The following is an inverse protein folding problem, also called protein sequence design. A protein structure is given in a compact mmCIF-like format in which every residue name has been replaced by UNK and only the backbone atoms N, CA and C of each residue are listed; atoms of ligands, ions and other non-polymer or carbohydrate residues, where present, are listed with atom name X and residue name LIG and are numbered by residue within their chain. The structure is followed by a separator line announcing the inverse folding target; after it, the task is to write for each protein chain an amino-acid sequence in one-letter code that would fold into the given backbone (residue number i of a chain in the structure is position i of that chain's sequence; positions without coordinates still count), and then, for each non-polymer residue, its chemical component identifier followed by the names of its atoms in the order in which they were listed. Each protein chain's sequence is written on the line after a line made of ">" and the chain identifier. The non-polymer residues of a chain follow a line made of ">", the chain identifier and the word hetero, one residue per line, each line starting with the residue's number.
data_IF_248458955718
#
_entry.id   IF_248458955718
#
_cell.length_a   1.000
_cell.length_b   1.000
_cell.length_c   1.000
_cell.angle_alpha   90.00
_cell.angle_beta   90.00
_cell.angle_gamma   90.00
#
_symmetry.space_group_name_H-M   'P 1'
#
loop_
_entity.id
_entity.type
_entity.pdbx_description
1 polymer ?
#
# COMPACT_ATOMS: atom_id res chain seq x y z
N UNK A 1 -20.40 -17.65 -9.26
CA UNK A 1 -19.52 -17.33 -8.35
C UNK A 1 -18.89 -15.95 -9.07
N UNK A 2 -19.05 -15.35 -7.94
CA UNK A 2 -18.29 -13.78 -7.92
C UNK A 2 -17.26 -14.33 -7.34
N UNK A 3 -16.08 -14.28 -8.14
CA UNK A 3 -14.71 -14.21 -8.20
C UNK A 3 -14.26 -12.60 -7.20
N UNK A 4 -14.05 -12.87 -5.65
CA UNK A 4 -13.80 -12.11 -4.60
C UNK A 4 -12.50 -11.54 -4.96
N UNK A 5 -12.85 -10.29 -5.58
CA UNK A 5 -11.90 -9.52 -6.20
C UNK A 5 -10.73 -9.18 -5.22
N UNK A 6 -9.73 -9.43 -5.90
CA UNK A 6 -8.28 -9.64 -4.41
C UNK A 6 -8.25 -8.15 -3.83
N UNK A 7 -7.79 -8.08 -3.16
CA UNK A 7 -7.35 -6.50 -2.15
C UNK A 7 -6.28 -5.80 -2.74
N UNK A 8 -5.12 -6.73 -3.06
CA UNK A 8 -4.03 -5.72 -4.24
C UNK A 8 -4.83 -5.74 -5.35
N UNK A 9 -5.73 -6.21 -5.75
CA UNK A 9 -6.09 -5.22 -7.14
C UNK A 9 -7.41 -4.14 -7.06
N UNK A 10 -7.65 -4.93 -5.77
CA UNK A 10 -8.98 -3.36 -5.19
C UNK A 10 -8.16 -2.18 -5.33
N UNK A 11 -6.87 -2.45 -4.43
CA UNK A 11 -5.93 -1.01 -4.01
C UNK A 11 -5.46 -0.77 -5.43
N UNK A 12 -4.69 -1.31 -6.12
CA UNK A 12 -4.54 -1.02 -7.79
C UNK A 12 -5.07 -0.45 -8.29
N UNK A 13 -6.60 -0.75 -8.48
CA UNK A 13 -7.61 -0.19 -9.75
C UNK A 13 -7.76 1.69 -8.73
N UNK A 14 -7.94 1.32 -7.52
CA UNK A 14 -8.15 2.68 -6.91
C UNK A 14 -7.54 3.50 -7.47
N UNK A 15 -5.94 3.45 -6.62
CA UNK A 15 -4.86 4.49 -7.22
C UNK A 15 -4.71 4.74 -8.57
N UNK A 16 -4.89 3.98 -9.37
CA UNK A 16 -4.84 4.13 -10.66
C UNK A 16 -6.58 4.71 -11.46
N UNK A 17 -7.49 5.16 -10.71
CA UNK A 17 -8.80 5.32 -10.63
C UNK A 17 -8.69 7.22 -11.44
N UNK A 18 -7.65 7.68 -11.19
CA UNK A 18 -7.35 9.23 -12.25
C UNK A 18 -6.76 9.19 -12.94
N UNK A 19 -5.77 8.13 -13.16
CA UNK A 19 -4.42 8.86 -13.94
C UNK A 19 -4.14 7.70 -14.77
N UNK A 20 -5.05 6.52 -14.92
CA UNK A 20 -5.07 5.33 -15.79
C UNK A 20 -3.72 4.22 -15.11
N UNK A 21 -3.50 3.16 -15.84
CA UNK A 21 -2.95 1.81 -15.33
C UNK A 21 -1.78 1.66 -15.02
N UNK A 22 -1.55 2.49 -13.90
CA UNK A 22 0.42 2.72 -13.66
C UNK A 22 0.84 1.65 -12.56
N UNK A 23 0.13 1.36 -11.92
CA UNK A 23 0.56 0.66 -10.59
C UNK A 23 -0.25 -1.15 -10.79
N UNK A 24 0.20 -1.81 -10.76
CA UNK A 24 -0.23 -2.82 -10.66
C UNK A 24 -0.20 -3.80 -9.14
N UNK A 25 -1.03 -4.74 -8.96
CA UNK A 25 -1.37 -5.55 -7.76
C UNK A 25 0.14 -6.38 -7.14
N UNK A 26 1.02 -6.58 -8.25
CA UNK A 26 2.38 -7.09 -7.94
C UNK A 26 3.70 -6.03 -7.67
N UNK A 27 3.56 -4.69 -7.72
CA UNK A 27 4.28 -3.64 -7.25
C UNK A 27 3.22 -3.21 -5.78
N UNK A 28 2.57 -3.30 -5.33
CA UNK A 28 1.71 -3.08 -4.13
C UNK A 28 2.63 -4.17 -3.36
N UNK A 29 2.25 -5.53 -3.22
CA UNK A 29 2.90 -6.74 -2.44
C UNK A 29 4.12 -6.36 -2.57
N UNK A 30 5.29 -6.43 -3.96
CA UNK A 30 6.32 -5.73 -3.85
C UNK A 30 6.54 -5.21 -2.73
N UNK A 31 6.17 -3.68 -3.26
CA UNK A 31 6.63 -2.75 -1.36
C UNK A 31 5.87 -3.53 -0.10
N UNK A 32 4.82 -3.91 -0.27
CA UNK A 32 4.66 -4.67 1.13
C UNK A 32 5.43 -5.67 1.86
N UNK A 33 5.78 -6.63 0.81
CA UNK A 33 6.97 -7.70 1.03
C UNK A 33 8.21 -6.89 1.74
N UNK A 34 8.91 -6.11 0.73
CA UNK A 34 10.02 -5.21 1.54
C UNK A 34 10.08 -4.17 2.62
N UNK A 35 8.36 -3.95 2.90
CA UNK A 35 8.38 -2.85 3.80
C UNK A 35 8.55 -1.50 3.75
N UNK A 36 9.09 -1.22 2.63
CA UNK A 36 9.66 0.14 1.86
C UNK A 36 9.39 0.16 0.11
N UNK A 37 9.77 1.41 -0.14
CA UNK A 37 9.52 1.69 -1.41
C UNK A 37 10.42 1.51 -2.64
N UNK A 38 11.65 1.05 -1.54
CA UNK A 38 13.38 0.84 -2.58
C UNK A 38 13.12 0.28 -3.59
N UNK A 39 12.32 -0.78 -3.73
CA UNK A 39 12.38 -1.74 -4.81
C UNK A 39 11.67 -1.33 -6.03
N UNK A 40 10.75 -0.12 -6.16
CA UNK A 40 10.09 0.96 -6.58
C UNK A 40 10.80 1.53 -7.37
N UNK A 41 12.15 2.21 -6.51
CA UNK A 41 12.99 3.61 -7.33
C UNK A 41 13.47 3.63 -8.90
N UNK A 42 13.56 2.32 -9.46
CA UNK A 42 13.48 2.22 -11.18
C UNK A 42 12.15 2.76 -11.50
N UNK A 43 11.26 2.91 -10.92
CA UNK A 43 10.10 3.71 -11.43
C UNK A 43 9.48 4.40 -10.96
N UNK A 44 9.52 5.73 -11.04
CA UNK A 44 8.98 7.24 -10.08
C UNK A 44 7.64 7.25 -10.35
N UNK A 45 6.67 7.28 -11.26
CA UNK A 45 5.49 7.20 -11.17
C UNK A 45 4.64 6.31 -10.72
N UNK A 46 5.37 4.86 -10.30
CA UNK A 46 4.80 3.52 -9.77
C UNK A 46 5.29 3.96 -7.95
N UNK A 47 6.17 4.48 -8.05
CA UNK A 47 6.78 4.72 -6.77
C UNK A 47 5.91 5.71 -5.78
N UNK A 48 5.49 7.02 -6.36
CA UNK A 48 4.89 8.41 -5.96
C UNK A 48 3.49 7.56 -5.96
N UNK A 49 2.75 6.88 -6.68
CA UNK A 49 1.42 6.54 -6.54
C UNK A 49 1.34 5.20 -5.20
N UNK A 50 2.59 4.48 -5.28
CA UNK A 50 2.53 3.43 -4.10
C UNK A 50 2.61 4.11 -2.70
N UNK A 51 3.36 5.40 -2.90
CA UNK A 51 3.29 6.30 -1.37
C UNK A 51 2.13 6.57 -1.11
N UNK A 52 1.28 6.73 -1.87
CA UNK A 52 -0.17 6.99 -1.49
C UNK A 52 -1.30 6.25 -0.70
N UNK A 53 -0.52 4.55 -0.93
CA UNK A 53 -1.22 3.98 -0.27
C UNK A 53 -1.87 4.20 0.89
N UNK A 54 -1.53 4.63 1.76
CA UNK A 54 -1.90 4.76 3.52
C UNK A 54 -2.96 5.96 3.31
N UNK A 55 -2.89 6.50 2.67
CA UNK A 55 -3.96 8.20 2.12
C UNK A 55 -4.86 7.61 1.97
N UNK A 56 -5.10 7.00 0.41
CA UNK A 56 -6.16 7.28 -0.24
C UNK A 56 -6.74 5.87 -0.01
N UNK A 57 -6.16 4.28 0.43
CA UNK A 57 -6.99 3.52 0.91
C UNK A 57 -7.15 2.72 2.28
N UNK A 58 -8.33 2.70 2.29
CA UNK A 58 -8.92 2.25 4.08
C UNK A 58 -7.70 1.28 4.86
N UNK A 59 -7.68 1.07 5.63
CA UNK A 59 -7.03 0.54 6.69
C UNK A 59 -7.21 -0.80 6.63
N UNK A 60 -8.69 -1.38 6.87
CA UNK A 60 -9.12 -3.21 6.27
C UNK A 60 -8.67 -3.75 4.95
N UNK A 61 -8.77 -2.50 4.22
CA UNK A 61 -8.05 -3.55 2.75
C UNK A 61 -6.57 -3.13 2.69
N UNK A 62 -5.85 -2.21 3.24
CA UNK A 62 -4.34 -2.61 3.61
C UNK A 62 -4.09 -4.11 4.34
N UNK A 63 -4.45 -3.72 5.65
CA UNK A 63 -4.57 -5.13 6.11
C UNK A 63 -4.86 -6.45 5.04
N UNK A 64 -5.81 -6.57 4.65
CA UNK A 64 -6.19 -7.75 3.98
C UNK A 64 -5.00 -7.61 2.58
N UNK A 65 -4.57 -6.50 2.02
CA UNK A 65 -3.60 -6.37 1.01
C UNK A 65 -2.30 -7.33 1.59
N UNK A 66 -1.96 -6.62 2.76
CA UNK A 66 -0.38 -7.38 3.38
C UNK A 66 -0.99 -8.56 3.78
N UNK A 67 -1.89 -9.45 4.62
CA UNK A 67 -2.04 -10.98 4.13
C UNK A 67 -2.27 -11.28 3.18
N UNK A 68 -2.90 -11.07 1.79
CA UNK A 68 -2.40 -11.36 0.68
C UNK A 68 -0.74 -11.27 -0.23
N UNK A 69 -0.29 -10.76 0.32
CA UNK A 69 1.01 -10.30 0.34
C UNK A 69 2.02 -11.29 0.28
N UNK A 70 1.01 -12.20 1.83
CA UNK A 70 2.40 -13.04 3.14
C UNK A 70 2.77 -12.11 3.97
N UNK A 71 2.77 -10.58 4.24
CA UNK A 71 3.30 -10.39 5.54
C UNK A 71 2.17 -9.89 6.45
N UNK A 72 2.98 -9.32 7.54
CA UNK A 72 1.94 -8.91 8.74
C UNK A 72 1.93 -7.24 8.58
N UNK A 73 0.78 -7.17 9.45
CA UNK A 73 0.77 -5.19 9.52
C UNK A 73 1.99 -4.25 10.27
N UNK A 74 2.52 -5.06 11.20
CA UNK A 74 4.33 -4.37 11.15
C UNK A 74 5.08 -4.17 10.04
N UNK A 75 4.96 -5.46 9.22
CA UNK A 75 5.78 -4.93 7.72
C UNK A 75 5.35 -4.27 6.83
N UNK A 76 3.71 -3.78 7.12
CA UNK A 76 3.00 -2.99 6.14
C UNK A 76 3.08 -1.60 7.02
N UNK A 77 3.09 -1.53 7.97
CA UNK A 77 3.34 -0.34 8.94
C UNK A 77 5.08 0.24 8.78
N UNK A 78 5.82 -1.00 8.02
CA UNK A 78 7.10 -0.42 7.86
C UNK A 78 7.47 0.56 6.64
N UNK A 79 6.37 -0.39 6.11
CA UNK A 79 6.58 0.44 4.36
C UNK A 79 5.61 2.36 4.83
N UNK A 80 4.99 1.95 5.21
CA UNK A 80 3.75 3.42 5.83
C UNK A 80 5.29 4.51 6.32
N UNK A 81 6.03 4.21 7.71
CA UNK A 81 7.06 4.56 7.89
C UNK A 81 7.92 5.67 6.82
N UNK A 82 8.46 4.33 5.67
CA UNK A 82 8.92 5.11 4.50
C UNK A 82 9.11 5.41 3.75
N UNK A 83 7.10 5.75 3.39
CA UNK A 83 6.71 6.86 2.66
C UNK A 83 6.86 8.24 3.24
N UNK A 84 6.39 8.27 4.73
CA UNK A 84 6.66 9.55 5.44
C UNK A 84 8.56 9.91 5.55
N UNK A 85 9.81 9.07 5.34
CA UNK A 85 10.27 9.66 5.02
C UNK A 85 10.88 10.28 3.40
N UNK A 86 9.72 9.89 2.64
CA UNK A 86 9.86 10.46 1.25
C UNK A 86 8.64 11.52 1.22
N UNK A 87 8.38 12.11 2.49
CA UNK A 87 6.83 13.78 2.22
C UNK A 87 6.13 13.08 2.09
N UNK A 88 5.36 11.59 1.66
CA UNK A 88 4.04 11.58 1.81
C UNK A 88 3.21 11.96 2.90
N UNK A 89 2.05 12.67 2.97
CA UNK A 89 1.36 12.93 3.52
C UNK A 89 0.73 11.65 4.51
N UNK A 90 0.68 12.21 6.21
CA UNK A 90 0.23 11.14 7.44
C UNK A 90 -0.75 10.33 6.65
N UNK A 91 -1.16 9.62 7.96
CA UNK A 91 -2.64 9.19 7.43
C UNK A 91 -3.30 8.55 8.52
N UNK A 92 -4.17 9.32 9.61
CA UNK A 92 -4.33 9.38 10.48
C UNK A 92 -5.43 8.24 10.41
N UNK A 93 -6.07 7.48 10.03
CA UNK A 93 -6.94 6.57 9.84
C UNK A 93 -6.10 5.03 10.00
N UNK A 94 -4.98 4.95 9.11
CA UNK A 94 -3.91 3.94 9.38
C UNK A 94 -3.01 4.09 10.76
N UNK A 95 -2.83 5.29 11.22
CA UNK A 95 -2.39 5.82 12.66
C UNK A 95 -2.75 4.93 13.66
N UNK A 96 -4.18 5.18 13.74
CA UNK A 96 -5.04 4.99 14.35
C UNK A 96 -5.29 3.60 15.04
N UNK A 97 -5.10 2.72 13.73
CA UNK A 97 -5.26 1.17 13.83
C UNK A 97 -4.15 0.60 14.27
N UNK A 98 -2.68 0.82 13.92
CA UNK A 98 -1.31 0.58 13.99
C UNK A 98 -1.16 1.09 15.99
N UNK A 99 -2.40 1.66 16.82
CA UNK A 99 -1.96 2.43 18.19
C UNK A 99 -1.83 0.94 18.83
N UNK A 100 -2.46 0.01 19.04
CA UNK A 100 -2.10 -0.71 19.77
C UNK A 100 -1.13 -1.95 19.61
N UNK A 101 -0.29 -1.42 18.66
CA UNK A 101 0.50 -2.90 17.98
C UNK A 101 2.77 -1.86 18.21
N UNK A 102 1.86 -0.47 18.79
CA UNK A 102 3.10 0.51 19.00
C UNK A 102 3.52 0.83 20.52
#
# INVERSE_FOLDING_TARGET
>A
MFESSSGLDLAATHLNASVGPVVTAAHIAQALRAGSLQPLVGDPDVEAMVSFLFVEVQPQLIARCATEAGVNLLQAHALYIDTLEKLAPRAPAWEAEMEPFL
#
